data_IF_227520263020
#
_entry.id   IF_227520263020
#
_cell.length_a   1.000
_cell.length_b   1.000
_cell.length_c   1.000
_cell.angle_alpha   90.00
_cell.angle_beta   90.00
_cell.angle_gamma   90.00
#
_symmetry.space_group_name_H-M   'P 1'
#
loop_
_entity.id
_entity.type
_entity.pdbx_description
1 polymer ?
#
# COMPACT_ATOMS: atom_id res chain seq x y z
N UNK A 1 19.93 -9.34 -17.41
CA UNK A 1 18.62 -8.18 -17.66
C UNK A 1 19.03 -7.33 -16.96
N UNK A 2 18.69 -6.24 -18.05
CA UNK A 2 18.93 -4.69 -17.03
C UNK A 2 18.28 -4.04 -16.39
N UNK A 3 18.32 -3.76 -15.39
CA UNK A 3 17.20 -3.17 -14.40
C UNK A 3 17.41 -1.68 -14.58
N UNK A 4 16.86 -1.18 -15.50
CA UNK A 4 17.38 0.44 -15.23
C UNK A 4 16.55 1.25 -14.29
N UNK A 5 17.57 1.01 -13.33
CA UNK A 5 16.77 2.17 -12.25
C UNK A 5 16.67 3.74 -12.38
N UNK A 6 15.29 4.12 -12.89
CA UNK A 6 15.74 5.63 -12.95
C UNK A 6 16.08 6.21 -11.62
N UNK A 7 17.39 6.57 -11.62
CA UNK A 7 17.96 7.06 -10.69
C UNK A 7 17.06 7.85 -10.24
N UNK A 8 16.61 7.51 -8.31
CA UNK A 8 15.67 8.41 -7.81
C UNK A 8 16.78 9.71 -7.30
N UNK A 9 16.21 10.84 -8.17
CA UNK A 9 17.35 11.96 -7.77
C UNK A 9 17.62 12.50 -6.29
N UNK A 10 16.26 11.26 -5.16
CA UNK A 10 17.18 11.52 -3.73
C UNK A 10 17.39 9.92 -3.37
N UNK A 11 18.30 9.29 -2.78
CA UNK A 11 18.35 8.20 -2.14
C UNK A 11 17.88 7.90 -0.76
N UNK A 12 17.32 8.83 -0.36
CA UNK A 12 16.88 8.57 0.82
C UNK A 12 14.98 9.26 0.56
N UNK A 13 14.35 8.39 -0.73
CA UNK A 13 13.01 8.50 -0.93
C UNK A 13 12.58 6.62 -0.87
N UNK A 14 12.48 6.63 0.82
CA UNK A 14 12.26 4.99 1.08
C UNK A 14 11.05 4.91 0.47
N UNK A 15 9.93 5.72 0.21
CA UNK A 15 9.06 5.12 -0.28
C UNK A 15 8.70 4.54 -1.58
N UNK A 16 9.51 5.27 -2.51
CA UNK A 16 10.27 5.42 -3.83
C UNK A 16 11.07 4.07 -4.09
N UNK A 17 11.96 3.80 -2.80
CA UNK A 17 12.68 2.63 -2.88
C UNK A 17 11.58 1.63 -2.33
N UNK A 18 11.00 1.42 -1.79
CA UNK A 18 10.24 0.55 -1.58
C UNK A 18 8.82 -0.12 -2.77
N UNK A 19 8.34 1.39 -3.47
CA UNK A 19 7.60 1.05 -4.81
C UNK A 19 8.74 -0.21 -6.24
N UNK A 20 10.12 0.55 -6.20
CA UNK A 20 10.86 0.28 -7.53
C UNK A 20 11.65 -1.03 -7.23
N UNK A 21 11.73 -1.50 -5.48
CA UNK A 21 12.29 -2.84 -5.14
C UNK A 21 11.09 -4.11 -5.48
N UNK A 22 10.21 -3.73 -6.17
CA UNK A 22 9.01 -4.69 -6.43
C UNK A 22 9.27 -4.94 -7.75
N UNK A 23 10.37 -6.15 -7.90
CA UNK A 23 10.53 -7.06 -9.26
C UNK A 23 9.00 -8.02 -9.27
N UNK A 24 8.26 -8.27 -10.35
CA UNK A 24 6.96 -8.87 -10.75
C UNK A 24 7.91 -9.29 -11.88
N UNK A 25 8.25 -10.99 -11.82
CA UNK A 25 8.56 -11.52 -13.02
C UNK A 25 7.39 -11.79 -14.51
N UNK A 26 8.26 -12.16 -15.61
CA UNK A 26 6.91 -11.92 -16.45
C UNK A 26 5.72 -12.95 -16.36
N UNK A 27 6.45 -14.22 -16.09
CA UNK A 27 5.69 -15.15 -15.41
C UNK A 27 4.47 -15.01 -14.15
N UNK A 28 4.68 -14.40 -13.32
CA UNK A 28 4.08 -14.27 -12.93
C UNK A 28 2.57 -12.87 -12.84
N UNK A 29 3.40 -12.07 -13.54
CA UNK A 29 2.25 -11.13 -14.13
C UNK A 29 1.27 -11.63 -15.26
N UNK A 30 1.52 -12.55 -16.21
CA UNK A 30 0.67 -12.75 -16.77
C UNK A 30 -0.38 -13.47 -15.97
N UNK A 31 0.07 -14.29 -14.78
CA UNK A 31 -0.87 -15.46 -13.78
C UNK A 31 -1.65 -14.69 -13.01
N UNK A 32 -0.98 -13.20 -13.02
CA UNK A 32 -2.27 -12.09 -12.14
C UNK A 32 -3.01 -11.57 -13.35
N UNK A 33 -2.73 -11.06 -14.32
CA UNK A 33 -3.32 -10.53 -15.39
C UNK A 33 -4.71 -11.64 -15.89
N UNK A 34 -4.23 -13.04 -15.62
CA UNK A 34 -5.52 -14.15 -16.07
C UNK A 34 -6.16 -14.78 -14.75
N UNK A 35 -6.51 -14.14 -13.70
CA UNK A 35 -6.54 -13.70 -12.61
C UNK A 35 -6.33 -15.33 -12.01
N UNK A 36 -5.23 -15.89 -12.42
CA UNK A 36 -5.18 -17.90 -12.13
C UNK A 36 -4.31 -17.62 -10.68
N UNK A 37 -5.05 -18.28 -9.44
CA UNK A 37 -4.52 -18.10 -8.54
C UNK A 37 -3.15 -18.59 -8.26
N UNK A 38 -1.73 -18.03 -7.53
CA UNK A 38 -0.78 -17.73 -7.42
C UNK A 38 0.06 -18.56 -6.52
N UNK A 39 -0.64 -18.37 -5.73
CA UNK A 39 -0.69 -19.25 -3.88
C UNK A 39 -1.81 -19.33 -3.24
N UNK A 40 -2.33 -20.23 -2.13
CA UNK A 40 -3.13 -19.92 -1.79
C UNK A 40 -3.08 -19.32 -0.65
N UNK A 41 -3.68 -17.82 0.20
CA UNK A 41 -3.72 -16.94 0.72
C UNK A 41 -3.99 -17.39 1.86
N UNK A 42 -4.11 -17.67 3.25
CA UNK A 42 -4.86 -17.92 4.39
C UNK A 42 -4.63 -16.91 5.65
N UNK A 43 -5.05 -16.20 6.09
CA UNK A 43 -5.48 -15.05 5.10
C UNK A 43 -5.25 -13.93 3.67
N UNK A 44 -6.34 -13.28 3.29
CA UNK A 44 -5.64 -12.65 2.03
C UNK A 44 -4.91 -11.39 2.37
N UNK A 45 -3.46 -11.63 2.05
CA UNK A 45 -2.64 -10.71 2.39
C UNK A 45 -2.86 -9.44 1.34
N UNK A 46 -3.42 -8.59 1.97
CA UNK A 46 -3.60 -7.30 1.19
C UNK A 46 -2.43 -6.03 1.10
N UNK A 47 -1.79 -5.72 0.41
CA UNK A 47 -1.13 -4.67 -0.24
C UNK A 47 -1.07 -3.48 1.02
N UNK A 48 -0.04 -2.83 1.49
CA UNK A 48 -0.48 -1.77 2.53
C UNK A 48 0.07 -0.81 1.37
N UNK A 49 -1.21 0.33 1.75
CA UNK A 49 -0.86 1.55 1.08
C UNK A 49 -0.20 2.75 1.31
N UNK A 50 1.31 2.37 1.23
CA UNK A 50 2.16 3.37 1.84
C UNK A 50 2.24 4.92 0.94
N UNK A 51 2.50 5.44 1.65
CA UNK A 51 2.28 6.99 0.71
C UNK A 51 2.88 8.00 2.06
N UNK A 52 3.16 9.25 1.43
CA UNK A 52 3.37 10.43 1.94
C UNK A 52 2.19 11.22 3.08
N UNK A 53 1.99 12.05 3.82
CA UNK A 53 1.06 12.94 3.90
C UNK A 53 0.27 13.19 2.93
N UNK A 54 -0.85 13.42 2.78
CA UNK A 54 -1.67 14.00 1.79
C UNK A 54 -1.16 13.40 0.20
N UNK A 55 -0.23 12.35 -0.05
CA UNK A 55 -0.14 11.44 -1.13
C UNK A 55 -0.22 10.58 -1.79
N UNK A 56 -2.00 10.34 -0.55
CA UNK A 56 -2.27 8.98 -1.06
C UNK A 56 -3.17 9.31 -2.59
N UNK A 57 -3.40 7.65 -3.32
CA UNK A 57 -3.85 7.51 -4.94
C UNK A 57 -5.06 7.54 -4.08
N UNK A 58 -5.83 8.45 -4.98
CA UNK A 58 -7.32 8.44 -4.96
C UNK A 58 -7.62 8.84 -6.16
N UNK A 59 -9.18 7.50 -6.66
CA UNK A 59 -9.54 7.75 -8.23
C UNK A 59 -11.12 9.38 -8.03
N UNK A 60 -11.14 9.66 -8.12
CA UNK A 60 -12.45 10.57 -9.04
C UNK A 60 -12.40 10.87 -9.86
N UNK A 61 -13.80 11.80 -10.02
CA UNK A 61 -14.55 12.20 -11.06
C UNK A 61 -14.28 13.72 -11.30
N UNK A 62 -14.68 14.71 -12.15
CA UNK A 62 -14.63 15.94 -12.12
C UNK A 62 -16.09 16.51 -10.76
N UNK A 63 -16.82 15.96 -11.05
CA UNK A 63 -18.05 16.46 -9.50
C UNK A 63 -17.24 16.03 -8.42
N UNK A 64 -16.96 14.65 -8.17
CA UNK A 64 -16.41 14.59 -6.45
C UNK A 64 -14.66 15.24 -6.27
N UNK A 65 -13.85 15.42 -7.74
CA UNK A 65 -12.63 15.74 -7.14
C UNK A 65 -12.13 16.64 -6.24
N UNK A 66 -12.97 17.91 -5.95
CA UNK A 66 -13.66 19.31 -4.96
C UNK A 66 -13.10 18.39 -2.96
N UNK A 67 -14.61 17.52 -3.15
CA UNK A 67 -14.75 16.96 -1.90
C UNK A 67 -13.78 16.10 -1.25
N UNK A 68 -12.73 15.33 -2.66
CA UNK A 68 -12.11 13.94 -2.35
C UNK A 68 -10.68 14.79 -1.71
N UNK A 69 -10.15 16.16 -2.77
CA UNK A 69 -9.51 16.99 -1.95
C UNK A 69 -9.50 17.81 -0.50
N UNK A 70 -10.71 18.04 0.09
CA UNK A 70 -10.85 18.06 0.87
C UNK A 70 -10.56 17.32 1.91
N UNK A 71 -11.32 16.21 2.02
CA UNK A 71 -11.71 15.02 2.46
C UNK A 71 -11.11 13.76 1.52
N UNK A 72 -9.77 13.05 1.82
CA UNK A 72 -9.37 12.14 0.77
C UNK A 72 -10.32 10.69 2.15
N UNK A 73 -10.23 9.91 0.96
CA UNK A 73 -10.75 8.19 1.96
C UNK A 73 -9.61 7.80 2.91
N UNK A 74 -10.02 7.34 3.77
CA UNK A 74 -9.00 6.46 4.39
C UNK A 74 -8.59 5.25 3.71
N UNK A 75 -7.12 5.10 3.99
CA UNK A 75 -6.30 3.97 3.65
C UNK A 75 -5.96 2.86 4.43
N UNK A 76 -5.56 1.70 3.91
CA UNK A 76 -4.76 1.24 5.04
C UNK A 76 -4.03 1.40 6.06
N UNK A 77 -3.18 2.45 5.51
CA UNK A 77 -2.09 2.93 6.26
C UNK A 77 -2.39 3.79 7.70
N UNK A 78 -3.36 4.75 7.08
CA UNK A 78 -4.22 5.77 8.19
C UNK A 78 -4.98 5.29 9.18
N UNK A 79 -5.65 3.91 8.50
CA UNK A 79 -6.77 3.47 9.05
C UNK A 79 -5.67 2.52 10.37
N UNK A 80 -4.64 2.03 9.68
CA UNK A 80 -4.07 1.42 11.06
C UNK A 80 -3.07 2.68 12.03
N UNK A 81 -2.89 3.80 11.73
CA UNK A 81 -2.51 4.72 12.27
C UNK A 81 -3.20 5.37 13.84
N UNK A 82 -4.30 5.67 12.94
CA UNK A 82 -5.91 5.60 14.36
C UNK A 82 -6.21 4.79 14.91
N UNK A 83 -5.79 3.70 14.67
CA UNK A 83 -6.26 2.36 15.08
C UNK A 83 -4.86 2.09 16.73
N UNK A 84 -3.98 2.51 15.92
CA UNK A 84 -2.70 2.72 16.89
C UNK A 84 -2.64 4.07 17.91
N UNK A 85 -3.55 5.26 17.55
CA UNK A 85 -3.95 6.06 18.63
C UNK A 85 -4.29 6.31 19.53
N UNK A 86 -6.12 5.07 18.74
CA UNK A 86 -7.19 4.77 20.07
C UNK A 86 -6.76 3.79 20.69
N UNK A 87 -5.79 2.37 20.51
CA UNK A 87 -5.78 1.59 21.49
C UNK A 87 -3.98 1.23 21.86
N UNK A 88 -3.48 1.32 23.10
CA UNK A 88 -2.18 1.43 23.36
C UNK A 88 -1.82 -0.05 23.03
N UNK A 89 -2.53 -1.00 22.88
CA UNK A 89 -2.02 -2.47 22.25
C UNK A 89 -1.98 -2.58 21.56
N UNK A 90 -2.89 -1.95 20.36
CA UNK A 90 -2.31 -1.63 18.75
C UNK A 90 -0.74 -1.41 18.25
N UNK A 91 -0.68 -0.07 19.13
CA UNK A 91 0.58 0.33 18.80
C UNK A 91 2.04 -0.22 19.35
N UNK A 92 1.59 -1.44 19.89
CA UNK A 92 2.60 -2.73 20.05
C UNK A 92 2.54 -3.79 19.07
N UNK A 93 2.13 -3.44 18.43
CA UNK A 93 1.86 -4.78 16.68
C UNK A 93 2.52 -3.98 15.51
N UNK A 94 3.26 -4.90 14.64
CA UNK A 94 3.62 -4.55 13.67
C UNK A 94 2.05 -4.86 12.40
N UNK A 95 2.06 -4.01 11.55
CA UNK A 95 1.02 -4.26 10.45
C UNK A 95 0.59 -5.43 10.18
N UNK A 96 1.32 -6.73 9.65
CA UNK A 96 1.30 -7.73 9.81
C UNK A 96 0.83 -8.72 10.93
N UNK A 97 0.54 -8.43 11.79
CA UNK A 97 -0.10 -9.23 13.10
C UNK A 97 -1.13 -7.85 13.38
N UNK A 98 -2.01 -6.94 12.70
CA UNK A 98 -3.02 -6.48 13.49
C UNK A 98 -4.05 -7.56 13.04
N UNK A 99 -4.26 -7.96 11.90
CA UNK A 99 -5.17 -8.84 11.45
C UNK A 99 -5.85 -9.96 12.22
N UNK A 100 -4.54 -10.66 12.98
CA UNK A 100 -4.88 -11.54 14.45
C UNK A 100 -5.24 -11.37 14.94
N UNK A 101 -5.91 -9.83 15.52
CA UNK A 101 -6.15 -9.36 17.25
C UNK A 101 -7.57 -8.13 16.58
N UNK A 102 -7.47 -7.59 15.36
CA UNK A 102 -8.67 -6.23 14.63
C UNK A 102 -9.01 -7.14 13.11
N UNK A 103 -10.33 -7.53 12.94
CA UNK A 103 -10.92 -7.86 12.27
C UNK A 103 -12.31 -7.08 11.96
#
# INVERSE_FOLDING_TARGET
MAVFGIASENANDEISNFQMGRYVSTNEALWRLLSFQIHERYPTVVHLAVHLENGQRVYFTEANAAQLAERPPSTTLTSFFAMCEADPFAATLMYVEMPKYYT
#
